data_IF_018243030547
#
_entry.id   IF_018243030547
#
_cell.length_a   1.000
_cell.length_b   1.000
_cell.length_c   1.000
_cell.angle_alpha   90.00
_cell.angle_beta   90.00
_cell.angle_gamma   90.00
#
_symmetry.space_group_name_H-M   'P 1'
#
loop_
_entity.id
_entity.type
_entity.pdbx_description
1 polymer ?
#
# COMPACT_ATOMS: atom_id res chain seq x y z
N UNK A 1 6.85 0.84 -5.19
CA UNK A 1 5.55 1.60 -6.33
C UNK A 1 4.57 0.49 -5.02
N UNK A 2 5.10 -0.71 -4.75
CA UNK A 2 3.80 -1.99 -4.30
C UNK A 2 2.62 -1.80 -3.44
N UNK A 3 3.67 -1.06 -2.21
CA UNK A 3 2.85 -0.31 -1.00
C UNK A 3 1.51 0.58 -1.64
N UNK A 4 2.21 1.42 -2.20
CA UNK A 4 1.41 2.58 -2.70
C UNK A 4 -0.03 2.24 -3.67
N UNK A 5 0.22 0.86 -4.40
CA UNK A 5 -0.73 0.51 -5.13
C UNK A 5 -2.06 -0.42 -4.46
N UNK A 6 -1.07 -0.94 -3.39
CA UNK A 6 -2.21 -1.81 -2.36
C UNK A 6 -2.75 -0.94 -1.35
N UNK A 7 -2.38 -0.47 -1.30
CA UNK A 7 -3.12 1.03 -0.29
C UNK A 7 -4.09 1.78 -0.67
N UNK A 8 -3.60 1.91 -1.64
CA UNK A 8 -4.65 2.52 -2.80
C UNK A 8 -6.41 1.76 -3.41
N UNK A 9 -5.61 0.32 -3.57
CA UNK A 9 -6.82 -0.46 -3.36
C UNK A 9 -7.61 -1.32 -2.06
N UNK A 10 -6.99 -1.22 -0.89
CA UNK A 10 -7.43 -1.35 0.06
C UNK A 10 -8.37 0.06 0.49
N UNK A 11 -8.16 1.48 0.50
CA UNK A 11 -8.60 2.68 0.58
C UNK A 11 -10.24 2.20 -0.63
N UNK A 12 -9.89 2.03 -1.46
CA UNK A 12 -11.16 2.55 -2.82
C UNK A 12 -12.50 1.63 -2.34
N UNK A 13 -12.20 -0.07 -1.63
CA UNK A 13 -12.57 -0.94 -1.77
C UNK A 13 -12.93 -0.42 -0.16
N UNK A 14 -12.40 0.07 0.91
CA UNK A 14 -13.52 0.62 2.18
C UNK A 14 -14.16 2.24 1.73
N UNK A 15 -13.91 2.67 1.14
CA UNK A 15 -14.99 3.95 0.24
C UNK A 15 -15.78 3.59 -0.08
N UNK A 16 -15.95 2.25 -0.87
CA UNK A 16 -17.06 1.58 -1.32
C UNK A 16 -18.27 0.65 -0.84
N UNK A 17 -17.88 0.32 -0.11
CA UNK A 17 -18.88 -0.07 1.06
C UNK A 17 -18.86 1.00 2.22
N UNK A 18 -18.24 2.34 2.65
CA UNK A 18 -18.60 3.21 3.26
C UNK A 18 -19.72 3.78 2.42
N UNK A 19 -19.45 4.14 1.42
CA UNK A 19 -20.29 4.65 0.22
C UNK A 19 -21.56 4.47 0.52
N UNK A 20 -22.20 3.45 1.17
CA UNK A 20 -23.76 3.09 1.16
C UNK A 20 -23.95 4.06 2.71
N UNK A 21 -23.20 4.21 3.60
CA UNK A 21 -23.59 5.14 4.58
C UNK A 21 -23.02 6.70 4.59
N UNK A 22 -22.76 6.93 3.69
CA UNK A 22 -22.97 8.39 3.66
C UNK A 22 -21.52 8.73 4.01
N UNK A 23 -20.53 8.25 4.24
CA UNK A 23 -18.97 8.49 4.82
C UNK A 23 -18.14 7.78 3.72
N UNK A 24 -16.90 8.50 4.25
CA UNK A 24 -15.63 7.78 3.79
C UNK A 24 -14.58 7.74 4.66
N UNK A 25 -13.39 7.48 4.16
CA UNK A 25 -11.97 7.71 5.11
C UNK A 25 -11.07 8.40 3.72
N UNK A 26 -10.88 9.16 4.00
CA UNK A 26 -9.51 9.95 3.17
C UNK A 26 -7.73 9.25 4.25
N UNK A 27 -7.10 8.92 2.74
CA UNK A 27 -5.86 8.55 3.16
C UNK A 27 -5.09 9.91 3.19
N UNK A 28 -3.92 9.99 4.12
CA UNK A 28 -3.23 10.77 3.99
C UNK A 28 -1.56 10.27 3.91
N UNK A 29 -0.42 10.25 3.56
CA UNK A 29 0.85 10.55 3.86
C UNK A 29 1.77 11.17 4.60
N UNK A 30 2.24 11.01 5.42
CA UNK A 30 3.48 11.73 5.72
C UNK A 30 4.82 10.93 6.19
N UNK A 31 5.59 11.33 4.91
CA UNK A 31 7.00 11.19 4.85
C UNK A 31 7.86 11.02 5.86
N UNK A 32 9.11 10.54 6.16
CA UNK A 32 9.87 9.94 7.01
C UNK A 32 10.52 10.95 6.84
N UNK A 33 11.19 11.63 8.19
CA UNK A 33 12.81 12.19 8.16
C UNK A 33 14.12 11.65 8.17
N UNK A 34 13.70 10.26 8.85
CA UNK A 34 15.05 9.05 9.46
C UNK A 34 14.74 7.70 8.43
N UNK A 35 15.62 7.12 8.41
CA UNK A 35 15.34 5.46 7.81
C UNK A 35 14.53 5.07 9.06
N UNK A 36 13.63 4.46 8.91
CA UNK A 36 12.67 3.91 9.68
C UNK A 36 12.06 2.41 9.61
N UNK A 37 12.17 1.54 10.12
CA UNK A 37 11.16 0.43 10.22
C UNK A 37 9.45 0.27 10.67
N UNK A 38 8.92 -0.06 9.89
CA UNK A 38 7.56 -0.76 9.79
C UNK A 38 7.39 -1.91 10.59
N UNK A 39 7.09 -2.43 11.86
CA UNK A 39 6.66 -3.36 12.43
C UNK A 39 5.80 -4.15 12.50
N UNK A 40 5.41 -5.73 11.88
CA UNK A 40 3.76 -5.92 11.92
C UNK A 40 3.70 -7.02 13.04
N UNK A 41 4.75 -7.50 13.71
CA UNK A 41 4.46 -8.28 14.65
C UNK A 41 4.23 -7.61 16.09
N UNK A 42 4.31 -6.38 16.14
CA UNK A 42 4.73 -5.78 17.56
C UNK A 42 2.96 -5.58 17.48
N UNK A 43 2.50 -5.64 19.40
CA UNK A 43 1.31 -5.42 19.55
C UNK A 43 0.59 -4.21 19.10
N UNK A 44 0.10 -4.22 17.92
CA UNK A 44 -0.79 -3.20 17.41
C UNK A 44 -1.63 -3.26 17.47
N UNK A 45 -2.76 -2.31 17.99
CA UNK A 45 -4.42 -2.18 18.48
C UNK A 45 -5.05 -1.93 17.11
N UNK A 46 -6.21 -2.46 17.00
CA UNK A 46 -6.73 -1.35 15.82
C UNK A 46 -7.26 -0.27 16.34
N UNK A 47 -7.34 0.65 15.32
CA UNK A 47 -8.27 1.93 15.69
C UNK A 47 -9.15 2.12 15.31
N UNK A 48 -10.12 2.54 15.88
CA UNK A 48 -11.65 3.22 15.47
C UNK A 48 -11.67 4.27 14.67
N UNK A 49 -12.07 4.56 13.37
CA UNK A 49 -12.28 5.36 12.16
C UNK A 49 -13.90 5.27 12.25
N UNK A 50 -14.31 5.35 12.92
CA UNK A 50 -15.73 5.66 12.61
C UNK A 50 -16.17 4.23 12.39
N UNK A 51 -17.05 3.96 11.39
CA UNK A 51 -17.81 2.79 11.31
C UNK A 51 -16.72 1.53 10.75
N UNK A 52 -15.58 1.55 11.09
CA UNK A 52 -14.51 0.78 10.39
C UNK A 52 -13.58 1.06 11.36
N UNK A 53 -12.61 -0.05 11.44
CA UNK A 53 -11.44 -0.39 12.25
C UNK A 53 -10.13 -0.30 11.05
N UNK A 54 -9.26 0.40 11.53
CA UNK A 54 -7.71 0.06 10.75
C UNK A 54 -6.39 0.45 11.45
N UNK A 55 -5.74 -0.67 11.11
CA UNK A 55 -4.42 -1.12 11.53
C UNK A 55 -3.26 -0.49 11.37
N UNK A 56 -3.56 0.52 12.27
CA UNK A 56 -2.21 1.72 12.22
C UNK A 56 -0.64 1.26 11.95
N UNK A 57 -0.20 2.21 10.88
CA UNK A 57 1.50 1.48 10.85
C UNK A 57 2.20 1.96 12.40
N UNK A 58 3.05 0.62 12.81
CA UNK A 58 3.80 0.89 14.10
C UNK A 58 5.20 1.20 13.67
N UNK A 59 6.08 2.06 14.05
CA UNK A 59 7.15 2.70 13.23
C UNK A 59 8.46 2.47 14.56
N UNK A 60 9.42 1.92 13.94
CA UNK A 60 10.80 1.94 15.07
C UNK A 60 11.81 2.40 14.31
N UNK A 61 12.63 3.24 15.20
CA UNK A 61 13.84 4.36 14.39
C UNK A 61 15.48 3.49 14.21
N UNK A 62 15.01 2.41 15.36
CA UNK A 62 15.91 1.46 15.70
C UNK A 62 15.53 0.23 14.98
N UNK A 63 16.67 -0.71 13.87
CA UNK A 63 15.83 -2.40 13.54
C UNK A 63 16.24 -3.25 14.85
N UNK A 64 16.92 -2.82 15.86
CA UNK A 64 17.31 -3.85 17.37
C UNK A 64 15.98 -3.70 17.85
N UNK A 65 15.08 -2.67 17.72
CA UNK A 65 13.71 -2.82 18.74
C UNK A 65 12.92 -3.71 18.40
N UNK A 66 13.05 -4.87 17.16
CA UNK A 66 11.76 -5.83 17.26
C UNK A 66 12.38 -6.80 16.34
N UNK A 67 12.34 -7.89 17.50
CA UNK A 67 13.55 -9.12 17.26
C UNK A 67 12.71 -9.76 16.03
N UNK A 68 11.77 -9.46 15.61
CA UNK A 68 10.77 -10.70 14.72
C UNK A 68 11.51 -10.13 12.59
N UNK A 69 11.25 -11.14 12.17
CA UNK A 69 11.77 -11.28 10.70
C UNK A 69 10.85 -10.48 9.67
N UNK A 70 9.89 -9.27 10.63
CA UNK A 70 8.54 -8.66 9.92
C UNK A 70 8.60 -7.19 9.71
N UNK A 71 9.99 -6.95 9.72
CA UNK A 71 10.39 -5.72 9.70
C UNK A 71 10.40 -5.39 8.04
N UNK A 72 10.00 -4.01 7.62
CA UNK A 72 10.08 -3.45 6.18
C UNK A 72 10.71 -1.74 6.31
N UNK A 73 11.97 -1.54 5.62
CA UNK A 73 11.92 -0.30 5.85
C UNK A 73 10.61 0.99 5.10
N UNK A 74 10.42 1.89 5.22
CA UNK A 74 9.29 2.41 4.81
C UNK A 74 10.12 3.96 4.86
N UNK A 75 9.04 4.83 3.68
CA UNK A 75 9.52 6.12 3.58
C UNK A 75 8.48 7.08 3.91
N UNK A 76 7.26 6.43 4.15
CA UNK A 76 6.37 7.02 4.32
C UNK A 76 5.28 6.72 5.44
N UNK A 77 4.90 7.18 6.62
CA UNK A 77 3.46 6.52 7.62
C UNK A 77 1.98 7.12 6.37
N UNK A 78 1.48 6.26 6.89
CA UNK A 78 -0.41 6.03 6.53
C UNK A 78 -1.06 6.72 7.82
N UNK A 79 -2.34 7.96 7.37
CA UNK A 79 -2.93 8.83 8.84
C UNK A 79 -4.01 8.23 8.20
N UNK A 80 -5.07 8.29 8.88
CA UNK A 80 -6.62 8.34 8.18
C UNK A 80 -7.54 9.40 8.99
N UNK A 81 -8.44 9.58 7.91
CA UNK A 81 -9.09 10.54 8.50
C UNK A 81 -10.76 10.46 8.02
N UNK A 82 -11.69 10.01 9.09
CA UNK A 82 -13.33 9.59 8.78
C UNK A 82 -13.86 10.91 8.63
N UNK A 83 -14.91 10.73 7.07
CA UNK A 83 -15.92 11.98 6.65
C UNK A 83 -16.81 11.09 6.90
N UNK A 84 -18.00 12.53 7.71
CA UNK A 84 -19.15 12.43 7.47
C UNK A 84 -19.99 12.83 6.15
N UNK A 85 -19.47 12.20 4.91
CA UNK A 85 -19.39 12.49 3.79
C UNK A 85 -19.39 11.41 2.74
N UNK A 86 -19.64 11.58 1.70
CA UNK A 86 -19.36 10.11 0.33
C UNK A 86 -18.06 10.72 0.34
N UNK A 87 -16.74 10.12 -0.22
CA UNK A 87 -15.34 10.63 -1.11
C UNK A 87 -16.16 11.41 -2.25
N UNK A 88 -15.27 11.88 -2.91
CA UNK A 88 -15.67 13.01 -3.87
C UNK A 88 -15.82 12.14 -5.44
N UNK A 89 -15.30 10.82 -5.34
CA UNK A 89 -15.34 9.92 -6.48
C UNK A 89 -16.66 9.54 -6.00
N UNK A 90 -17.46 9.20 -7.71
CA UNK A 90 -18.58 8.46 -8.07
C UNK A 90 -18.15 7.01 -7.76
N UNK A 91 -19.36 6.22 -7.38
CA UNK A 91 -18.93 5.02 -7.01
C UNK A 91 -18.44 3.70 -7.92
N UNK A 92 -18.81 4.59 -9.50
CA UNK A 92 -18.03 3.95 -11.02
C UNK A 92 -17.10 4.65 -11.23
N UNK A 93 -16.44 5.47 -10.86
CA UNK A 93 -14.84 6.14 -10.60
C UNK A 93 -14.22 4.95 -10.07
N UNK A 94 -15.05 4.94 -8.25
CA UNK A 94 -13.91 4.31 -8.06
C UNK A 94 -13.96 2.51 -8.29
N UNK A 95 -15.09 2.25 -8.76
CA UNK A 95 -14.87 1.04 -9.70
C UNK A 95 -14.05 0.82 -10.45
N UNK A 96 -14.02 1.62 -11.85
CA UNK A 96 -13.10 1.86 -12.75
C UNK A 96 -11.56 1.53 -12.38
N UNK A 97 -11.36 2.88 -11.40
CA UNK A 97 -9.92 2.26 -10.65
C UNK A 97 -9.58 1.71 -10.21
N UNK A 98 -10.46 0.48 -9.37
CA UNK A 98 -10.15 -0.89 -8.45
C UNK A 98 -9.53 -1.64 -9.77
N UNK A 99 -10.64 -1.87 -10.52
CA UNK A 99 -10.13 -2.99 -12.09
C UNK A 99 -9.03 -2.38 -12.91
N UNK A 100 -8.93 -1.29 -13.18
CA UNK A 100 -7.29 -1.39 -13.49
C UNK A 100 -6.09 -1.51 -12.56
N UNK A 101 -6.16 -0.99 -11.19
CA UNK A 101 -5.40 -1.67 -10.17
C UNK A 101 -5.04 -2.69 -10.51
N UNK A 102 -6.22 -3.94 -10.35
CA UNK A 102 -6.26 -5.16 -10.12
C UNK A 102 -5.44 -5.85 -11.42
N UNK A 103 -5.61 -5.47 -12.67
CA UNK A 103 -4.91 -5.77 -13.87
C UNK A 103 -3.29 -5.23 -13.65
N UNK A 104 -3.25 -3.96 -13.44
CA UNK A 104 -1.70 -3.14 -13.11
C UNK A 104 -0.72 -4.18 -12.34
N UNK A 105 -1.91 -4.59 -11.31
CA UNK A 105 -0.92 -5.46 -9.83
C UNK A 105 -0.08 -6.46 -10.92
N UNK A 106 -1.33 -7.44 -11.46
CA UNK A 106 -0.96 -8.48 -11.90
C UNK A 106 0.44 -8.63 -13.14
N UNK A 107 0.57 -7.19 -13.95
CA UNK A 107 1.34 -7.32 -14.94
C UNK A 107 2.41 -7.09 -14.70
N UNK A 108 2.38 -5.94 -13.52
CA UNK A 108 4.14 -4.94 -13.35
C UNK A 108 4.47 -6.42 -12.52
N UNK A 109 3.65 -7.60 -11.94
CA UNK A 109 4.41 -8.47 -10.62
C UNK A 109 4.96 -9.06 -11.68
N UNK A 110 4.27 -9.84 -12.75
CA UNK A 110 5.02 -10.73 -14.17
C UNK A 110 6.41 -9.94 -14.39
N UNK A 111 6.30 -8.52 -14.76
CA UNK A 111 7.37 -7.81 -15.14
C UNK A 111 8.41 -7.85 -13.93
N UNK A 112 8.11 -7.89 -12.57
CA UNK A 112 9.42 -7.82 -11.88
C UNK A 112 9.63 -9.16 -11.63
N UNK A 113 9.30 -9.99 -11.61
CA UNK A 113 9.74 -11.64 -11.38
C UNK A 113 10.35 -11.89 -12.45
N UNK A 114 10.35 -11.34 -13.78
CA UNK A 114 11.02 -11.74 -15.10
C UNK A 114 12.35 -10.29 -14.94
N UNK A 115 12.20 -9.73 -14.61
CA UNK A 115 13.79 -8.95 -14.55
C UNK A 115 14.13 -8.71 -13.01
N UNK A 116 13.40 -9.44 -12.23
CA UNK A 116 14.42 -9.52 -10.61
C UNK A 116 16.06 -10.80 -10.96
N UNK A 117 17.05 -10.66 -11.15
CA UNK A 117 18.31 -12.06 -11.17
C UNK A 117 17.81 -12.53 -10.08
N UNK A 118 16.91 -12.10 -9.04
CA UNK A 118 17.28 -13.63 -8.11
C UNK A 118 15.67 -13.43 -7.33
N UNK A 119 14.74 -13.01 -7.60
CA UNK A 119 13.48 -13.55 -6.96
C UNK A 119 12.72 -13.83 -7.63
N UNK A 120 12.32 -14.99 -7.60
CA UNK A 120 10.62 -15.69 -7.99
C UNK A 120 9.79 -15.59 -7.20
N UNK A 121 10.15 -14.70 -6.10
CA UNK A 121 9.16 -14.46 -5.03
C UNK A 121 7.95 -13.26 -5.56
N UNK A 122 6.45 -13.53 -5.20
CA UNK A 122 6.03 -12.59 -5.94
C UNK A 122 5.39 -11.79 -5.00
N UNK A 123 6.55 -10.77 -4.58
CA UNK A 123 6.38 -9.04 -3.76
C UNK A 123 4.70 -8.47 -3.42
N UNK A 124 4.02 -8.73 -4.52
CA UNK A 124 2.38 -8.28 -4.47
C UNK A 124 1.69 -9.38 -3.77
N UNK A 125 2.32 -10.32 -4.04
CA UNK A 125 0.63 -11.87 -3.41
C UNK A 125 1.66 -11.59 -1.52
N UNK A 126 2.61 -10.89 -1.39
CA UNK A 126 3.47 -11.44 -0.19
C UNK A 126 2.50 -9.96 0.50
N UNK A 127 2.57 -8.62 -0.04
CA UNK A 127 2.12 -7.35 0.85
C UNK A 127 0.47 -7.49 0.50
N UNK A 128 -0.15 -8.54 -0.11
CA UNK A 128 -1.86 -8.54 -0.23
C UNK A 128 -1.79 -9.78 0.30
N UNK A 129 -1.76 -10.30 1.08
CA UNK A 129 -1.78 -11.65 2.22
C UNK A 129 -1.45 -10.75 3.53
N UNK A 130 -0.66 -10.05 3.86
CA UNK A 130 0.22 -9.25 4.56
C UNK A 130 -1.79 -8.07 4.96
N UNK A 131 -2.55 -7.49 3.60
CA UNK A 131 -2.98 -6.94 4.49
C UNK A 131 -4.31 -7.64 4.60
N UNK A 132 -4.47 -8.89 3.85
CA UNK A 132 -5.74 -9.67 4.32
C UNK A 132 -5.87 -9.90 5.89
N UNK A 133 -4.54 -10.08 6.17
CA UNK A 133 -4.00 -10.79 7.73
C UNK A 133 -4.04 -9.84 8.63
N UNK A 134 -4.14 -8.58 8.09
CA UNK A 134 -4.50 -6.96 8.77
C UNK A 134 -5.54 -7.27 9.14
N UNK A 135 -6.92 -7.47 8.22
CA UNK A 135 -8.67 -7.37 8.01
C UNK A 135 -8.55 -8.51 8.89
N UNK A 136 -7.60 -9.88 8.70
CA UNK A 136 -8.66 -11.11 9.52
C UNK A 136 -8.00 -10.58 11.09
N UNK A 137 -7.34 -10.14 11.43
CA UNK A 137 -7.05 -9.94 12.70
C UNK A 137 -7.90 -8.73 13.61
N UNK A 138 -8.54 -7.58 12.11
CA UNK A 138 -9.54 -7.00 12.96
C UNK A 138 -10.67 -7.68 13.09
N UNK A 139 -11.22 -8.55 12.29
CA UNK A 139 -12.39 -9.77 12.15
C UNK A 139 -12.58 -10.22 13.26
N UNK A 140 -11.25 -10.63 13.62
CA UNK A 140 -11.47 -11.59 15.06
C UNK A 140 -11.19 -10.82 16.50
N UNK A 141 -10.62 -10.01 16.57
CA UNK A 141 -10.44 -9.21 18.14
C UNK A 141 -11.17 -7.58 18.28
N UNK A 142 -12.59 -7.42 16.75
CA UNK A 142 -13.31 -6.69 17.22
C UNK A 142 -14.45 -6.93 17.49
N UNK A 143 -15.77 -6.62 18.06
CA UNK A 143 -17.07 -6.71 18.24
C UNK A 143 -17.63 -6.54 16.89
N UNK A 144 -17.61 -4.96 16.59
CA UNK A 144 -18.34 -4.45 15.88
C UNK A 144 -17.92 -4.26 14.56
N UNK A 145 -17.36 -5.08 13.57
CA UNK A 145 -16.73 -4.93 12.43
C UNK A 145 -17.49 -5.22 11.22
N UNK A 146 -18.78 -5.45 11.01
CA UNK A 146 -19.29 -5.69 9.65
C UNK A 146 -18.94 -5.45 8.31
N UNK A 147 -18.09 -3.74 8.44
CA UNK A 147 -17.82 -3.27 7.46
C UNK A 147 -16.30 -3.76 6.85
N UNK A 148 -15.26 -4.43 8.25
CA UNK A 148 -14.44 -4.70 7.78
C UNK A 148 -14.83 -6.32 7.56
N UNK A 149 -15.54 -6.88 7.74
CA UNK A 149 -15.71 -8.54 7.04
C UNK A 149 -16.20 -8.08 5.88
N UNK A 150 -17.00 -6.96 5.57
CA UNK A 150 -17.40 -6.82 4.19
C UNK A 150 -16.07 -6.34 3.58
N UNK A 151 -15.32 -5.48 4.10
CA UNK A 151 -13.80 -5.56 3.18
C UNK A 151 -12.73 -6.91 3.15
N UNK A 152 -13.03 -7.14 4.10
CA UNK A 152 -11.86 -8.87 4.32
C UNK A 152 -12.44 -10.00 2.64
N UNK A 153 -13.64 -10.10 2.69
CA UNK A 153 -14.45 -10.49 1.60
C UNK A 153 -14.49 -10.19 0.45
N UNK A 154 -13.75 -8.99 -0.14
CA UNK A 154 -13.52 -7.85 -0.77
C UNK A 154 -12.02 -8.14 -1.05
N UNK A 155 -11.15 -8.10 -0.26
CA UNK A 155 -10.01 -8.90 -0.53
C UNK A 155 -9.51 -9.90 -1.12
N UNK A 156 -9.63 -10.89 -0.30
CA UNK A 156 -10.29 -12.19 -0.81
C UNK A 156 -10.37 -12.11 -1.96
N UNK A 157 -11.51 -12.03 -2.60
CA UNK A 157 -12.07 -12.14 -3.91
C UNK A 157 -10.83 -10.78 -4.91
N UNK A 158 -10.08 -9.99 -4.18
CA UNK A 158 -8.99 -9.23 -4.89
C UNK A 158 -7.90 -10.07 -5.31
N UNK A 159 -7.48 -10.99 -4.09
CA UNK A 159 -6.71 -12.05 -4.61
C UNK A 159 -6.81 -13.05 -5.16
N UNK A 160 -7.79 -13.86 -5.07
CA UNK A 160 -8.14 -14.50 -6.19
C UNK A 160 -8.02 -14.06 -7.74
N UNK A 161 -8.43 -12.76 -8.05
CA UNK A 161 -8.73 -12.55 -9.20
C UNK A 161 -7.35 -12.18 -9.88
N UNK A 162 -6.57 -11.37 -8.98
CA UNK A 162 -4.74 -11.15 -9.00
C UNK A 162 -4.14 -12.59 -9.44
N UNK A 163 -4.40 -13.89 -8.81
CA UNK A 163 -3.81 -14.68 -8.71
C UNK A 163 -4.31 -15.55 -10.56
N UNK A 164 -5.32 -15.55 -10.61
CA UNK A 164 -6.13 -15.52 -11.96
C UNK A 164 -5.66 -14.80 -12.94
N UNK A 165 -5.48 -13.71 -12.87
CA UNK A 165 -4.98 -12.76 -14.08
C UNK A 165 -4.03 -12.68 -14.06
N UNK A 166 -2.31 -13.26 -13.01
CA UNK A 166 -1.17 -13.27 -13.43
C UNK A 166 -0.79 -15.21 -14.07
N UNK A 167 -1.64 -16.08 -13.40
CA UNK A 167 -1.35 -17.14 -13.90
C UNK A 167 -1.38 -17.22 -15.03
N UNK A 168 -3.08 -16.33 -15.67
CA UNK A 168 -3.58 -16.14 -17.58
C UNK A 168 -2.20 -15.43 -18.08
N UNK A 169 -1.54 -14.29 -17.55
CA UNK A 169 -0.18 -13.97 -18.35
C UNK A 169 0.93 -15.05 -18.60
N UNK A 170 1.17 -15.56 -17.27
CA UNK A 170 2.52 -16.61 -17.13
C UNK A 170 2.06 -17.30 -18.24
N UNK A 171 1.09 -18.41 -18.92
CA UNK A 171 0.98 -18.93 -19.22
C UNK A 171 0.75 -19.16 -21.17
N UNK A 172 -0.11 -17.61 -21.06
CA UNK A 172 0.20 -16.66 -22.28
C UNK A 172 1.68 -16.72 -22.67
N UNK A 173 2.73 -16.11 -22.00
CA UNK A 173 3.84 -16.07 -21.76
C UNK A 173 4.11 -14.38 -22.59
N UNK A 174 3.01 -13.85 -21.88
CA UNK A 174 3.18 -12.39 -22.91
C UNK A 174 4.17 -11.22 -21.57
N UNK A 175 5.06 -11.21 -22.52
CA UNK A 175 6.40 -10.66 -22.18
C UNK A 175 6.02 -8.87 -22.75
N UNK A 176 6.09 -8.49 -21.32
CA UNK A 176 6.10 -7.26 -21.64
C UNK A 176 7.13 -5.87 -21.86
N UNK A 177 6.89 -5.37 -22.74
CA UNK A 177 7.73 -4.39 -23.09
C UNK A 177 7.86 -3.38 -22.38
N UNK A 178 8.91 -2.91 -22.27
CA UNK A 178 9.60 -1.62 -21.59
C UNK A 178 8.31 -0.26 -21.24
N UNK A 179 7.94 -0.27 -23.23
CA UNK A 179 7.09 0.74 -23.38
C UNK A 179 5.72 0.70 -22.24
N UNK A 180 5.27 -0.64 -22.80
CA UNK A 180 4.16 -1.14 -22.22
C UNK A 180 3.91 -0.88 -20.67
N UNK A 181 5.34 -1.35 -19.90
CA UNK A 181 5.36 -0.92 -18.43
C UNK A 181 5.40 0.57 -18.02
N UNK A 182 6.25 1.73 -18.71
CA UNK A 182 5.84 3.01 -18.74
C UNK A 182 4.79 3.58 -18.90
N UNK A 183 4.09 3.07 -19.44
CA UNK A 183 2.19 3.48 -19.72
C UNK A 183 1.76 3.08 -18.72
N UNK A 184 1.52 1.41 -18.30
CA UNK A 184 1.16 1.24 -16.94
C UNK A 184 1.79 2.01 -16.12
N UNK A 185 2.74 2.49 -15.44
CA UNK A 185 3.46 3.35 -14.39
C UNK A 185 2.60 4.72 -14.70
N UNK A 186 2.62 5.22 -15.70
CA UNK A 186 2.31 6.38 -15.98
C UNK A 186 0.14 6.38 -15.47
N UNK A 187 -0.24 5.70 -15.96
CA UNK A 187 -1.68 5.81 -15.57
C UNK A 187 -1.87 5.32 -14.09
N UNK A 188 -0.99 4.55 -13.30
CA UNK A 188 -0.63 4.75 -11.52
C UNK A 188 -0.45 6.12 -11.04
N UNK A 189 0.38 6.79 -11.97
CA UNK A 189 0.96 8.13 -11.17
C UNK A 189 -0.21 8.99 -11.58
N UNK A 190 -1.10 8.74 -12.48
CA UNK A 190 -2.20 9.64 -12.72
C UNK A 190 -3.52 9.51 -11.73
N UNK A 191 -3.09 8.37 -10.90
CA UNK A 191 -4.33 8.21 -9.62
C UNK A 191 -4.56 9.13 -8.74
N UNK A 192 -5.30 10.12 -8.02
CA UNK A 192 -4.75 10.74 -7.15
C UNK A 192 -4.32 10.51 -5.86
N UNK A 193 -4.91 9.84 -5.23
CA UNK A 193 -4.38 8.59 -4.23
C UNK A 193 -2.87 8.30 -4.18
N UNK A 194 -2.92 7.53 -5.27
CA UNK A 194 -1.38 7.61 -5.62
C UNK A 194 -0.36 8.70 -5.58
N UNK A 195 -0.72 9.39 -6.29
CA UNK A 195 0.09 10.85 -6.56
C UNK A 195 0.37 11.10 -4.93
N UNK A 196 -0.43 10.97 -3.83
CA UNK A 196 -0.57 11.50 -2.47
C UNK A 196 0.80 10.69 -1.53
N UNK A 197 0.38 9.61 -1.71
CA UNK A 197 1.16 8.31 -1.12
C UNK A 197 2.92 8.48 -1.87
N UNK A 198 2.76 8.69 -3.68
CA UNK A 198 4.14 8.84 -4.26
C UNK A 198 4.82 10.28 -3.92
N UNK A 199 3.71 10.97 -3.56
CA UNK A 199 4.70 12.76 -3.02
C UNK A 199 5.23 12.60 -1.73
N UNK A 200 4.88 11.73 -1.03
CA UNK A 200 5.67 11.48 0.33
C UNK A 200 7.02 10.72 0.10
N UNK A 201 6.87 9.65 -0.68
CA UNK A 201 7.91 8.63 -0.99
C UNK A 201 9.16 10.25 -1.71
N UNK A 202 8.73 10.74 -2.71
CA UNK A 202 9.30 11.53 -3.35
C UNK A 202 10.09 12.89 -2.17
N UNK A 203 9.68 13.33 -1.17
CA UNK A 203 9.75 13.98 0.12
C UNK A 203 10.64 13.53 0.96
N UNK A 204 10.41 12.31 1.02
CA UNK A 204 11.17 10.99 2.17
C UNK A 204 12.63 11.29 0.94
N UNK A 205 12.85 10.91 -0.42
CA UNK A 205 13.92 11.02 -1.01
C UNK A 205 14.85 11.85 -0.87
N UNK A 206 14.11 13.02 -1.39
CA UNK A 206 14.72 14.56 -1.05
C UNK A 206 15.45 14.91 -0.13
N UNK A 207 14.53 14.35 1.77
CA UNK A 207 15.65 14.78 2.94
C UNK A 207 16.43 13.87 2.90
N UNK A 208 16.85 12.62 1.80
CA UNK A 208 17.96 12.14 2.62
C UNK A 208 19.17 12.76 1.69
N UNK A 209 19.04 12.90 0.63
CA UNK A 209 19.75 13.29 -0.48
C UNK A 209 20.70 14.60 0.01
N UNK A 210 19.24 15.83 0.89
CA UNK A 210 19.77 16.63 1.94
C UNK A 210 20.75 16.30 2.71
N UNK A 211 20.09 15.25 3.43
CA UNK A 211 20.86 15.59 4.90
C UNK A 211 22.16 14.56 4.65
N UNK A 212 22.38 13.66 3.56
CA UNK A 212 23.80 13.08 3.26
C UNK A 212 24.67 14.39 2.73
N UNK A 213 24.19 15.10 1.96
CA UNK A 213 24.88 16.07 1.35
C UNK A 213 25.77 17.51 2.73
N UNK A 214 24.41 17.65 3.80
CA UNK A 214 25.57 18.18 5.25
C UNK A 214 26.61 17.48 5.97
N UNK A 215 26.34 15.54 5.89
CA UNK A 215 27.26 15.20 6.60
C UNK A 215 28.59 14.81 5.61
N UNK A 216 28.57 15.18 4.77
CA UNK A 216 29.90 15.06 3.70
C UNK A 216 30.41 16.42 4.17
N UNK A 217 29.80 17.73 4.07
CA UNK A 217 29.93 18.79 4.52
C UNK A 217 31.12 19.40 5.85
N UNK A 218 30.53 18.58 6.47
CA UNK A 218 30.71 18.30 8.39
C UNK A 218 32.45 17.49 7.88
N UNK A 219 32.30 15.98 7.35
CA UNK A 219 33.13 15.50 7.76
C UNK A 219 34.89 16.29 6.78
N UNK A 220 34.71 16.83 6.30
CA UNK A 220 35.34 17.92 5.71
C UNK A 220 36.15 18.99 5.86
N UNK A 221 35.19 19.51 7.29
CA UNK A 221 35.89 20.74 8.06
C UNK A 221 36.16 20.05 9.39
N UNK A 222 36.39 18.53 9.84
CA UNK A 222 37.30 18.12 10.58
C UNK A 222 38.41 17.00 10.08
N UNK A 223 38.87 17.59 9.25
CA UNK A 223 40.96 16.94 8.51
C UNK A 223 41.61 18.17 8.88
#
# INVERSE_FOLDING_TARGET
>A
MIRPILETIRNHLRNMIMYKHNSSIKLHATHMKQPTMLCYAYNRHPENYGNIWIMPDHVHHSPNMCTSHEQKSIEYTLNYEFLNQKVDQSMDDLKSQRDDLYEICAKLSYFLMKTSLNSQDDLFLSDINRIISEEEFICETQTMNDLNRKLLKRLEKFKTIYEEDLNTIKSIRNDFTLSEIYNLMKSVYDMPMIKILLNAIRKYQQSLVINNQYDVHISKTCS
#
